data_IF_438989113200
#
_entry.id   IF_438989113200
#
_cell.length_a   1.000
_cell.length_b   1.000
_cell.length_c   1.000
_cell.angle_alpha   90.00
_cell.angle_beta   90.00
_cell.angle_gamma   90.00
#
_symmetry.space_group_name_H-M   'P 1'
#
loop_
_entity.id
_entity.type
_entity.pdbx_description
1 polymer ?
#
# COMPACT_ATOMS: atom_id res chain seq x y z
N UNK A 1 -9.99 1.13 8.12
CA UNK A 1 -10.94 2.19 8.10
C UNK A 1 -10.08 3.55 8.95
N UNK A 2 -11.06 4.56 8.53
CA UNK A 2 -10.34 6.12 9.04
C UNK A 2 -11.00 6.57 10.24
N UNK A 3 -12.10 6.14 10.41
CA UNK A 3 -13.09 6.47 12.07
C UNK A 3 -12.39 5.85 13.51
N UNK A 4 -11.95 6.40 14.19
CA UNK A 4 -10.92 6.27 15.65
C UNK A 4 -11.78 4.93 16.64
N UNK A 5 -13.09 5.35 16.50
CA UNK A 5 -13.68 4.46 17.60
C UNK A 5 -14.08 3.05 16.58
N UNK A 6 -13.87 2.93 15.63
CA UNK A 6 -13.63 1.81 14.74
C UNK A 6 -12.39 1.20 15.03
N UNK A 7 -11.35 1.99 14.82
CA UNK A 7 -10.09 1.32 14.83
C UNK A 7 -9.77 0.71 16.54
N UNK A 8 -10.60 1.61 17.56
CA UNK A 8 -10.52 1.16 18.68
C UNK A 8 -10.88 0.01 18.89
N UNK A 9 -12.37 -0.47 18.84
CA UNK A 9 -12.86 -1.13 18.73
C UNK A 9 -12.49 -2.65 18.19
N UNK A 10 -12.02 -2.49 16.75
CA UNK A 10 -11.70 -3.69 16.17
C UNK A 10 -10.52 -4.28 16.61
N UNK A 11 -9.47 -3.34 17.31
CA UNK A 11 -8.32 -3.65 18.22
C UNK A 11 -8.63 -4.61 19.28
N UNK A 12 -9.50 -4.26 20.31
CA UNK A 12 -10.27 -5.06 21.02
C UNK A 12 -11.04 -6.41 20.75
N UNK A 13 -11.42 -6.49 19.18
CA UNK A 13 -11.91 -7.67 18.73
C UNK A 13 -10.57 -8.55 18.23
N UNK A 14 -9.32 -7.87 18.37
CA UNK A 14 -8.68 -8.92 17.56
C UNK A 14 -7.51 -8.66 16.27
N UNK A 15 -7.99 -7.61 16.04
CA UNK A 15 -7.43 -7.07 14.88
C UNK A 15 -6.12 -7.08 14.71
N UNK A 16 -5.36 -7.73 13.59
CA UNK A 16 -4.14 -7.78 14.20
C UNK A 16 -3.14 -6.79 13.08
N UNK A 17 -4.07 -5.77 12.68
CA UNK A 17 -3.33 -4.79 11.69
C UNK A 17 -4.19 -3.61 11.54
N UNK A 18 -3.94 -2.29 11.60
CA UNK A 18 -4.94 -1.27 11.22
C UNK A 18 -4.60 -0.65 10.34
N UNK A 19 -5.12 -0.41 9.13
CA UNK A 19 -5.03 0.00 7.97
C UNK A 19 -5.78 1.10 7.27
N UNK A 20 -5.67 2.55 7.21
CA UNK A 20 -6.11 3.90 6.77
C UNK A 20 -5.62 3.92 5.45
N UNK A 21 -6.72 3.72 4.79
CA UNK A 21 -6.81 4.92 2.87
C UNK A 21 -6.47 6.32 3.09
N UNK A 22 -6.72 6.87 4.49
CA UNK A 22 -6.63 8.59 4.29
C UNK A 22 -5.25 8.76 5.23
N UNK A 23 -3.93 7.63 5.56
CA UNK A 23 -3.03 7.82 6.13
C UNK A 23 -3.38 8.40 7.82
N UNK A 24 -4.09 8.13 8.34
CA UNK A 24 -4.62 8.58 9.55
C UNK A 24 -4.44 9.75 9.96
N UNK A 25 -4.93 10.63 8.82
CA UNK A 25 -5.16 11.87 8.83
C UNK A 25 -6.38 12.80 9.01
N UNK A 26 -7.48 11.63 9.46
CA UNK A 26 -8.78 12.03 10.47
C UNK A 26 -8.10 12.72 11.61
N UNK A 27 -9.09 13.70 12.29
CA UNK A 27 -8.91 13.92 13.63
C UNK A 27 -9.48 12.82 14.83
N UNK A 28 -8.08 12.08 15.96
CA UNK A 28 -8.35 11.39 16.28
C UNK A 28 -7.83 10.11 16.02
N UNK A 29 -7.82 9.99 14.81
CA UNK A 29 -7.06 8.49 14.25
C UNK A 29 -5.45 8.04 14.84
N UNK A 30 -4.37 8.94 14.85
CA UNK A 30 -3.66 8.76 15.30
C UNK A 30 -3.71 8.68 16.50
N UNK A 31 -4.35 9.06 17.52
CA UNK A 31 -4.67 8.90 18.87
C UNK A 31 -5.19 7.80 19.36
N UNK A 32 -6.50 7.35 18.58
CA UNK A 32 -6.80 5.96 18.54
C UNK A 32 -5.35 4.50 18.18
N UNK A 33 -5.02 4.99 17.54
CA UNK A 33 -3.83 4.05 16.86
C UNK A 33 -2.60 3.79 17.78
N UNK A 34 -2.61 5.16 18.04
CA UNK A 34 -1.29 4.69 19.35
C UNK A 34 -2.21 4.26 20.60
N UNK A 35 -3.29 4.27 20.80
CA UNK A 35 -3.50 3.41 22.03
C UNK A 35 -3.78 2.07 21.79
N UNK A 36 -3.53 1.85 20.24
CA UNK A 36 -3.22 0.25 20.56
C UNK A 36 -2.02 -0.55 20.53
N UNK A 37 -1.70 -1.47 20.17
CA UNK A 37 -0.12 -1.79 19.86
C UNK A 37 -0.12 -2.75 18.65
N UNK A 38 -1.37 -2.30 17.28
CA UNK A 38 -1.14 -2.96 16.48
C UNK A 38 -0.08 -2.39 15.15
N UNK A 39 0.41 -2.86 14.13
CA UNK A 39 0.93 -2.39 13.59
C UNK A 39 0.09 -1.78 12.32
N UNK A 40 0.15 -0.51 11.68
CA UNK A 40 -0.21 0.76 10.60
C UNK A 40 0.06 0.66 9.20
N UNK A 41 -0.82 0.50 8.60
CA UNK A 41 -0.86 0.36 7.03
C UNK A 41 -1.08 1.55 6.93
N UNK A 42 0.15 3.05 6.71
CA UNK A 42 -0.29 4.42 6.18
C UNK A 42 -0.34 4.16 5.28
N UNK A 43 -1.56 4.27 4.24
CA UNK A 43 -1.93 4.76 2.85
C UNK A 43 -1.77 5.95 2.18
N UNK A 44 -0.82 6.13 0.94
CA UNK A 44 -1.04 7.59 0.04
C UNK A 44 -2.05 7.86 -1.09
N UNK A 45 -2.48 8.76 -0.71
CA UNK A 45 -3.68 9.42 -1.84
C UNK A 45 -3.41 10.43 -1.76
N UNK A 46 -3.82 11.10 -3.11
CA UNK A 46 -4.13 12.75 -3.60
C UNK A 46 -5.45 12.92 -3.58
N UNK A 47 -6.52 13.71 -2.89
CA UNK A 47 -6.89 14.31 -2.86
C UNK A 47 -7.94 13.14 -1.87
N UNK A 48 -9.33 13.06 -2.00
CA UNK A 48 -10.13 12.72 -0.80
C UNK A 48 -11.01 11.50 -1.88
N UNK A 49 -11.39 9.93 -1.59
CA UNK A 49 -12.12 9.11 -2.33
C UNK A 49 -12.87 9.81 -3.42
N UNK A 50 -14.16 10.78 -2.91
CA UNK A 50 -14.82 10.66 -4.05
C UNK A 50 -14.41 11.89 -5.47
N UNK A 51 -13.26 12.15 -5.39
CA UNK A 51 -12.84 13.22 -5.77
C UNK A 51 -11.36 12.92 -6.44
N UNK A 52 -10.84 12.30 -5.97
CA UNK A 52 -9.26 11.67 -6.03
C UNK A 52 -8.75 11.34 -7.55
N UNK A 53 -9.65 10.86 -8.50
CA UNK A 53 -9.91 10.18 -9.93
C UNK A 53 -9.90 11.37 -10.72
N UNK A 54 -10.37 12.73 -10.16
CA UNK A 54 -10.91 13.77 -11.08
C UNK A 54 -9.69 14.41 -12.10
N UNK A 55 -9.04 14.31 -11.96
CA UNK A 55 -7.34 15.10 -12.56
C UNK A 55 -6.29 14.69 -11.37
N UNK A 56 -5.53 13.73 -10.93
CA UNK A 56 -4.61 13.51 -9.93
C UNK A 56 -3.53 14.44 -10.75
N UNK A 57 -2.84 15.21 -10.56
CA UNK A 57 -1.71 15.90 -11.05
C UNK A 57 -0.76 15.76 -9.52
N UNK A 58 0.68 14.99 -10.58
CA UNK A 58 2.16 15.05 -9.68
C UNK A 58 3.30 16.07 -10.61
N UNK A 59 3.73 16.91 -9.51
CA UNK A 59 5.04 17.56 -10.96
C UNK A 59 6.08 16.07 -10.68
N UNK A 60 6.11 15.40 -9.76
CA UNK A 60 7.06 13.92 -9.54
C UNK A 60 6.60 13.33 -8.71
N UNK A 61 5.37 11.73 -9.08
CA UNK A 61 5.00 11.18 -8.39
C UNK A 61 5.66 10.35 -7.18
N UNK A 62 7.03 10.13 -7.47
CA UNK A 62 7.63 9.03 -6.12
C UNK A 62 8.22 9.84 -4.99
N UNK A 63 8.24 11.61 -5.79
CA UNK A 63 8.68 12.64 -4.35
C UNK A 63 7.29 13.11 -3.42
N UNK A 64 6.48 12.70 -4.61
CA UNK A 64 4.97 13.15 -3.63
C UNK A 64 4.64 12.10 -2.37
N UNK A 65 5.07 11.05 -2.95
CA UNK A 65 4.72 10.03 -2.30
C UNK A 65 5.68 10.02 -1.02
N UNK A 66 6.85 9.98 -1.44
CA UNK A 66 8.13 10.04 -0.25
C UNK A 66 7.87 10.77 0.77
N UNK A 67 7.53 12.23 -0.13
CA UNK A 67 7.54 13.18 1.15
C UNK A 67 5.80 12.79 1.94
N UNK A 68 5.08 12.61 1.46
CA UNK A 68 3.65 12.09 2.51
C UNK A 68 4.54 10.83 3.47
N UNK A 69 5.19 10.07 3.20
CA UNK A 69 5.74 8.60 4.03
C UNK A 69 6.61 9.44 4.89
N UNK A 70 7.23 10.47 5.00
CA UNK A 70 8.32 11.05 6.02
C UNK A 70 7.37 11.78 6.71
N UNK A 71 6.15 12.58 6.45
CA UNK A 71 5.31 13.65 7.22
C UNK A 71 4.44 12.52 8.03
N UNK A 72 3.70 11.25 7.85
CA UNK A 72 3.23 10.40 8.16
C UNK A 72 4.11 9.92 9.46
N UNK A 73 5.26 9.67 9.03
CA UNK A 73 6.20 9.05 10.10
C UNK A 73 6.32 9.75 11.23
N UNK A 74 6.87 10.92 10.50
CA UNK A 74 6.71 12.17 11.92
C UNK A 74 5.69 12.27 12.51
N UNK A 75 4.46 12.33 11.91
CA UNK A 75 3.17 12.84 12.95
C UNK A 75 2.59 11.38 13.48
N UNK A 76 3.33 10.02 13.18
CA UNK A 76 3.00 8.75 14.10
C UNK A 76 4.27 9.29 15.28
N UNK A 77 5.34 9.21 15.26
CA UNK A 77 6.26 9.32 16.04
C UNK A 77 5.68 10.25 17.42
N UNK A 78 5.51 11.56 16.73
CA UNK A 78 4.93 12.73 17.48
C UNK A 78 3.64 12.10 18.06
N UNK A 79 3.27 11.27 18.15
CA UNK A 79 1.85 10.27 18.68
C UNK A 79 2.35 9.77 19.53
N UNK A 80 3.62 9.25 19.86
CA UNK A 80 3.99 7.69 20.23
C UNK A 80 3.70 6.95 20.16
N UNK A 81 3.73 6.43 18.81
CA UNK A 81 3.54 5.43 17.62
C UNK A 81 5.39 4.98 17.63
N UNK A 82 5.88 3.62 17.53
CA UNK A 82 6.99 3.39 17.57
C UNK A 82 7.21 3.03 15.82
N UNK A 83 7.80 3.26 15.06
CA UNK A 83 8.85 3.51 13.86
C UNK A 83 8.61 1.85 13.09
N UNK A 84 8.37 0.81 13.86
CA UNK A 84 8.71 -0.54 13.92
C UNK A 84 7.09 -0.68 13.42
N UNK A 85 6.23 -0.08 14.24
CA UNK A 85 4.73 -0.40 13.77
C UNK A 85 4.70 0.08 12.46
N UNK A 86 5.03 1.06 11.78
CA UNK A 86 4.65 1.12 10.58
C UNK A 86 4.82 0.83 9.09
N UNK A 87 3.59 0.41 8.75
CA UNK A 87 3.74 -0.03 7.44
C UNK A 87 3.14 0.84 6.48
N UNK A 88 3.86 1.23 5.02
CA UNK A 88 3.56 2.15 4.33
C UNK A 88 2.74 1.37 2.85
N UNK A 89 1.95 2.23 2.28
CA UNK A 89 1.39 1.72 1.17
C UNK A 89 1.16 2.82 0.07
N UNK A 90 1.87 2.92 -1.03
CA UNK A 90 1.81 4.20 -1.74
C UNK A 90 0.50 4.27 -2.10
N UNK A 91 -0.42 3.44 -2.36
CA UNK A 91 -1.55 3.54 -2.70
C UNK A 91 -1.95 3.49 -4.43
N UNK A 92 -1.66 2.59 -4.84
CA UNK A 92 -2.12 2.63 -6.51
C UNK A 92 -3.70 2.43 -6.39
N UNK A 93 -3.59 3.24 -7.77
CA UNK A 93 -5.40 3.69 -8.00
C UNK A 93 -5.99 4.40 -7.16
N UNK A 94 -5.12 5.68 -6.19
CA UNK A 94 -5.89 6.04 -5.19
C UNK A 94 -4.86 7.76 -5.60
N UNK A 95 -5.85 8.35 -6.96
CA UNK A 95 -5.46 9.46 -6.92
C UNK A 95 -4.26 9.44 -7.95
N UNK A 96 -4.47 8.63 -8.76
CA UNK A 96 -3.18 8.23 -9.96
C UNK A 96 -3.43 7.73 -10.98
N UNK A 97 -3.29 8.37 -12.06
CA UNK A 97 -3.23 7.93 -13.62
C UNK A 97 -2.41 6.63 -13.70
N UNK A 98 -2.75 5.96 -14.58
CA UNK A 98 -2.55 4.37 -14.80
C UNK A 98 -0.85 4.58 -15.24
N UNK A 99 -0.16 5.50 -15.90
CA UNK A 99 1.29 6.16 -15.89
C UNK A 99 1.91 6.06 -14.37
N UNK A 100 1.63 6.79 -13.80
CA UNK A 100 2.25 7.15 -12.30
C UNK A 100 1.58 5.73 -11.30
N UNK A 101 0.88 5.08 -11.71
CA UNK A 101 0.71 3.44 -11.00
C UNK A 101 2.46 2.84 -11.80
N UNK A 102 2.17 2.78 -13.29
CA UNK A 102 3.31 1.79 -13.72
C UNK A 102 4.42 2.21 -13.29
N UNK A 103 4.83 3.92 -13.01
CA UNK A 103 5.99 4.22 -12.39
C UNK A 103 6.47 3.75 -11.48
N UNK A 104 5.22 4.23 -10.39
CA UNK A 104 5.77 3.56 -9.17
C UNK A 104 5.93 2.30 -8.81
N UNK A 105 5.28 1.42 -9.49
CA UNK A 105 5.63 0.11 -9.74
C UNK A 105 7.06 -0.23 -9.98
N UNK A 106 7.64 0.31 -11.13
CA UNK A 106 8.68 0.23 -11.45
C UNK A 106 9.61 0.74 -10.80
N UNK A 107 9.57 1.69 -10.34
CA UNK A 107 10.55 2.36 -9.03
C UNK A 107 10.31 2.17 -7.50
N UNK A 108 9.56 0.50 -7.19
CA UNK A 108 8.66 0.53 -5.94
C UNK A 108 9.86 0.20 -4.60
N UNK A 109 10.86 -0.13 -5.29
CA UNK A 109 12.49 -0.45 -4.31
C UNK A 109 12.97 0.98 -3.96
N UNK A 110 12.73 2.12 -4.40
CA UNK A 110 13.14 3.63 -4.22
C UNK A 110 12.49 3.66 -3.30
N UNK A 111 11.26 3.34 -2.97
CA UNK A 111 10.07 3.52 -1.63
C UNK A 111 10.62 2.98 -0.24
N UNK A 112 11.05 1.99 -0.44
CA UNK A 112 11.80 0.92 0.49
C UNK A 112 12.64 1.39 1.35
N UNK A 113 12.26 2.44 1.86
CA UNK A 113 12.98 3.33 2.25
C UNK A 113 13.36 3.36 4.03
N UNK A 114 14.17 3.46 4.72
CA UNK A 114 14.50 3.09 6.02
C UNK A 114 14.01 2.00 6.60
N UNK A 115 13.70 0.84 5.89
CA UNK A 115 13.84 -0.39 6.55
C UNK A 115 12.05 -0.65 6.62
N UNK A 116 11.12 0.30 6.56
CA UNK A 116 9.71 0.35 6.81
C UNK A 116 8.86 -1.24 5.59
N UNK A 117 8.22 -2.14 5.83
CA UNK A 117 7.58 -2.93 5.06
C UNK A 117 6.62 -2.04 4.10
N UNK A 118 6.53 -2.78 2.68
CA UNK A 118 5.85 -1.84 2.07
C UNK A 118 4.66 -2.85 1.41
N UNK A 119 3.19 -2.50 1.40
CA UNK A 119 1.83 -2.89 1.58
C UNK A 119 1.84 -2.50 -0.01
N UNK A 120 1.28 -2.99 -0.68
CA UNK A 120 0.80 -2.82 -1.87
C UNK A 120 -0.32 -3.69 -2.43
N UNK A 121 -1.46 -2.76 -3.21
CA UNK A 121 -2.53 -3.42 -3.00
C UNK A 121 -3.10 -3.52 -4.86
N UNK A 122 -2.36 -4.17 -5.97
CA UNK A 122 -2.96 -3.76 -7.57
C UNK A 122 -3.57 -4.55 -8.04
N UNK A 123 -4.39 -5.92 -7.26
CA UNK A 123 -5.50 -6.64 -7.44
C UNK A 123 -6.90 -6.22 -8.14
N UNK A 124 -6.74 -6.83 -9.74
CA UNK A 124 -8.06 -6.06 -10.28
C UNK A 124 -8.15 -4.58 -10.60
N UNK A 125 -7.49 -3.60 -10.72
CA UNK A 125 -7.20 -2.18 -10.59
C UNK A 125 -7.39 -1.57 -12.18
N UNK A 126 -7.57 -0.30 -12.39
CA UNK A 126 -7.61 0.36 -13.39
C UNK A 126 -6.67 0.42 -14.05
N UNK A 127 -5.33 0.72 -14.01
CA UNK A 127 -4.34 0.54 -14.56
C UNK A 127 -4.34 -0.94 -15.28
N UNK A 128 -4.77 -2.17 -14.74
CA UNK A 128 -4.84 -2.99 -16.26
C UNK A 128 -5.49 -3.02 -16.79
N UNK A 129 -6.72 -2.49 -17.10
CA UNK A 129 -7.77 -1.81 -17.90
C UNK A 129 -6.75 -0.68 -18.95
N UNK A 130 -5.57 -0.30 -18.48
CA UNK A 130 -5.24 0.75 -19.44
C UNK A 130 -4.20 -0.09 -20.68
N UNK A 131 -4.18 -1.18 -19.66
CA UNK A 131 -2.94 -2.30 -21.10
C UNK A 131 -4.33 -3.49 -21.67
N UNK A 132 -5.23 -3.64 -20.92
CA UNK A 132 -5.36 -5.26 -21.22
C UNK A 132 -7.10 -5.23 -21.23
N UNK A 133 -7.89 -4.99 -22.57
CA UNK A 133 -9.67 -4.44 -22.73
C UNK A 133 -9.98 -5.93 -21.72
N UNK A 134 -9.85 -6.28 -20.24
CA UNK A 134 -10.35 -7.15 -19.73
C UNK A 134 -11.89 -6.49 -18.51
N UNK A 135 -12.93 -7.10 -18.53
CA UNK A 135 -13.38 -7.17 -17.01
C UNK A 135 -12.54 -7.09 -15.89
N UNK A 136 -13.14 -6.89 -14.49
CA UNK A 136 -12.19 -6.81 -13.32
C UNK A 136 -12.08 -8.37 -12.77
N UNK A 137 -13.17 -9.13 -13.15
CA UNK A 137 -12.97 -10.33 -12.82
C UNK A 137 -12.36 -10.95 -13.56
N UNK A 138 -12.05 -11.09 -15.06
CA UNK A 138 -11.32 -11.72 -15.57
C UNK A 138 -9.60 -11.19 -15.61
N UNK A 139 -9.29 -9.99 -14.78
CA UNK A 139 -8.14 -9.85 -14.22
C UNK A 139 -7.11 -10.30 -13.34
N UNK A 140 -7.56 -12.07 -13.12
CA UNK A 140 -6.51 -12.68 -11.86
C UNK A 140 -4.67 -12.66 -12.59
N UNK A 141 -4.82 -13.06 -13.88
CA UNK A 141 -3.17 -13.12 -14.16
C UNK A 141 -2.48 -12.17 -14.05
N UNK A 142 -3.06 -11.20 -14.91
CA UNK A 142 -2.51 -9.51 -14.92
C UNK A 142 -2.17 -8.93 -13.50
N UNK A 143 -2.99 -9.62 -12.22
CA UNK A 143 -3.17 -9.42 -10.78
C UNK A 143 -1.93 -9.65 -10.20
N UNK A 144 -1.68 -11.34 -11.03
CA UNK A 144 -0.73 -12.24 -10.49
C UNK A 144 0.71 -11.77 -10.88
N UNK A 145 0.37 -11.31 -12.25
CA UNK A 145 1.94 -11.02 -12.47
C UNK A 145 2.45 -9.67 -12.00
N UNK A 146 1.24 -8.75 -11.70
CA UNK A 146 1.68 -7.22 -11.04
C UNK A 146 1.95 -7.68 -9.48
N UNK A 147 1.41 -8.86 -8.67
CA UNK A 147 2.33 -8.82 -7.41
C UNK A 147 3.59 -9.50 -7.66
N UNK A 148 4.00 -10.36 -8.48
CA UNK A 148 5.14 -10.65 -8.63
C UNK A 148 6.14 -9.51 -8.75
N UNK A 149 5.78 -8.72 -9.81
CA UNK A 149 6.35 -7.64 -10.36
C UNK A 149 6.92 -6.65 -8.33
N UNK A 150 5.77 -6.18 -8.07
CA UNK A 150 6.13 -5.57 -6.71
C UNK A 150 7.03 -6.47 -5.56
N UNK A 151 6.59 -7.73 -5.43
CA UNK A 151 7.96 -8.67 -4.53
C UNK A 151 9.02 -8.32 -4.77
N UNK A 152 9.20 -8.46 -6.05
CA UNK A 152 10.46 -8.31 -6.75
C UNK A 152 11.85 -7.43 -6.77
N UNK A 153 10.63 -5.74 -6.54
CA UNK A 153 10.80 -5.23 -6.49
C UNK A 153 10.65 -4.40 -5.47
N UNK A 154 10.59 -5.33 -3.78
CA UNK A 154 10.81 -5.36 -2.35
C UNK A 154 9.65 -5.05 -1.43
N UNK A 155 8.63 -5.20 -2.40
CA UNK A 155 6.51 -5.35 -1.30
C UNK A 155 7.19 -6.60 -0.25
N UNK A 156 6.95 -6.22 0.38
CA UNK A 156 6.93 -7.17 1.65
C UNK A 156 5.34 -7.23 2.01
N UNK A 157 4.25 -7.22 1.83
CA UNK A 157 2.79 -7.38 1.81
C UNK A 157 2.25 -7.32 0.56
N UNK A 158 1.44 -8.23 -0.05
CA UNK A 158 0.28 -7.97 -1.08
C UNK A 158 -1.24 -8.41 -0.82
N UNK A 159 -1.85 -7.29 -0.60
CA UNK A 159 -3.31 -7.09 -0.67
C UNK A 159 -3.96 -7.66 -2.00
N UNK A 160 -4.82 -8.70 -1.95
CA UNK A 160 -5.35 -8.91 -3.28
C UNK A 160 -6.55 -9.91 -3.33
N UNK A 161 -7.05 -9.75 -3.71
CA UNK A 161 -8.80 -10.30 -4.34
C UNK A 161 -8.50 -12.25 -4.43
N UNK A 162 -7.76 -12.36 -5.17
CA UNK A 162 -7.42 -13.97 -5.89
C UNK A 162 -6.32 -14.41 -4.98
N UNK A 163 -6.27 -14.99 -3.30
CA UNK A 163 -5.59 -15.63 -2.64
C UNK A 163 -4.69 -16.47 -2.73
N UNK A 164 -5.50 -17.54 -3.25
CA UNK A 164 -4.93 -18.91 -4.29
C UNK A 164 -3.90 -18.53 -4.94
N UNK A 165 -4.46 -18.08 -6.34
CA UNK A 165 -3.50 -18.09 -7.20
C UNK A 165 -2.75 -16.83 -7.31
N UNK A 166 -2.36 -15.90 -5.87
CA UNK A 166 -1.41 -15.66 -6.00
C UNK A 166 0.06 -15.87 -4.65
N UNK A 167 -1.33 -17.02 -3.85
CA UNK A 167 0.00 -17.83 -2.76
C UNK A 167 0.48 -18.64 -3.77
N UNK A 168 0.35 -19.65 -4.55
CA UNK A 168 0.78 -20.16 -5.70
C UNK A 168 1.93 -19.80 -6.67
N UNK A 169 1.27 -18.73 -7.55
CA UNK A 169 2.52 -17.76 -7.61
C UNK A 169 4.09 -17.19 -6.74
N UNK A 170 3.78 -16.91 -5.71
CA UNK A 170 4.44 -16.31 -4.87
C UNK A 170 5.38 -17.68 -4.10
N UNK A 171 4.77 -18.59 -4.22
CA UNK A 171 5.20 -20.11 -3.73
C UNK A 171 6.47 -20.73 -4.60
N UNK A 172 6.10 -20.59 -6.20
CA UNK A 172 6.76 -20.99 -7.01
C UNK A 172 8.11 -19.45 -7.46
N UNK A 173 8.03 -18.68 -6.68
CA UNK A 173 8.69 -17.25 -6.70
C UNK A 173 9.88 -17.67 -5.51
N UNK A 174 9.26 -18.19 -4.92
CA UNK A 174 10.23 -18.07 -3.23
C UNK A 174 10.86 -19.55 -3.66
N UNK A 175 10.70 -20.61 -4.39
CA UNK A 175 11.54 -21.66 -4.85
C UNK A 175 12.57 -21.23 -5.90
N UNK A 176 12.90 -20.53 -6.50
CA UNK A 176 14.00 -19.67 -7.12
C UNK A 176 15.12 -19.63 -6.05
N UNK A 177 16.19 -20.45 -6.83
CA UNK A 177 17.31 -19.61 -5.50
C UNK A 177 17.79 -18.63 -5.66
N UNK A 178 17.88 -17.85 -4.71
CA UNK A 178 18.35 -16.69 -4.54
C UNK A 178 19.69 -16.58 -4.99
N UNK A 179 19.74 -15.61 -6.14
CA UNK A 179 21.45 -15.36 -6.22
C UNK A 179 21.93 -14.66 -5.28
N UNK A 180 22.77 -15.02 -4.67
CA UNK A 180 23.58 -14.13 -3.10
C UNK A 180 24.89 -13.50 -3.95
N UNK A 181 24.29 -11.95 -4.20
CA UNK A 181 24.93 -10.99 -4.67
C UNK A 181 26.40 -11.08 -4.18
N UNK A 182 27.23 -11.71 -4.63
CA UNK A 182 28.71 -11.39 -4.24
C UNK A 182 29.03 -10.13 -4.94
#
# INVERSE_FOLDING_TARGET
TSTPSVMTESARLGAGLLNDVRGFRRPGALQAAAATALPLCVMHMQGEPDTMQQNPQYDDVMSGVRHFFDDRLTACEAAGIARERVIFDPGFGFGKTAEHNFHLLAHLRDLCLGGHPILVGLSRKSMIASVLDRAPEERVFASVALALMAVERGASIVRVHDVAATADALAMWGALPRSIDR
#
